data_IF_875025266242
#
_entry.id   IF_875025266242
#
_cell.length_a   1.000
_cell.length_b   1.000
_cell.length_c   1.000
_cell.angle_alpha   90.00
_cell.angle_beta   90.00
_cell.angle_gamma   90.00
#
_symmetry.space_group_name_H-M   'P 1'
#
loop_
_entity.id
_entity.type
_entity.pdbx_description
1 polymer ?
#
# COMPACT_ATOMS: atom_id res chain seq x y z
N UNK A 1 -42.58 13.08 8.76
CA UNK A 1 -41.87 12.83 7.86
C UNK A 1 -41.43 14.09 7.20
N UNK A 2 -40.31 14.95 7.19
CA UNK A 2 -40.18 16.18 7.14
C UNK A 2 -38.61 16.30 6.71
N UNK A 3 -38.44 16.32 4.98
CA UNK A 3 -37.09 16.56 4.81
C UNK A 3 -36.39 17.70 5.34
N UNK A 4 -35.00 17.96 5.56
CA UNK A 4 -34.20 19.01 5.68
C UNK A 4 -33.85 19.16 4.66
N UNK A 5 -33.73 20.37 3.95
CA UNK A 5 -33.34 20.43 2.36
C UNK A 5 -32.05 21.18 3.13
N UNK A 6 -31.39 21.22 2.68
CA UNK A 6 -29.86 21.39 2.64
C UNK A 6 -29.96 23.05 1.72
N UNK A 7 -29.85 24.23 2.01
CA UNK A 7 -29.46 25.37 1.63
C UNK A 7 -27.96 25.87 1.28
N UNK A 8 -27.34 25.07 0.09
CA UNK A 8 -26.37 25.69 -0.07
C UNK A 8 -26.30 27.18 -0.92
N UNK A 9 -25.32 28.45 -0.44
CA UNK A 9 -25.82 29.19 -0.87
C UNK A 9 -24.46 28.37 -1.86
N UNK A 10 -24.54 29.37 -2.74
CA UNK A 10 -23.51 29.59 -4.30
C UNK A 10 -22.99 30.70 -3.69
N UNK A 11 -21.40 30.12 -3.19
CA UNK A 11 -21.00 31.57 -3.40
C UNK A 11 -19.79 31.16 -4.50
N UNK A 12 -20.39 32.56 -5.00
CA UNK A 12 -19.06 32.85 -6.10
C UNK A 12 -17.93 33.05 -6.18
N UNK A 13 -17.14 32.24 -6.07
CA UNK A 13 -15.59 32.20 -5.72
C UNK A 13 -15.17 32.81 -7.02
N UNK A 14 -14.01 33.90 -7.02
CA UNK A 14 -13.32 34.45 -8.12
C UNK A 14 -12.37 33.30 -8.43
N UNK A 15 -12.17 33.04 -9.61
CA UNK A 15 -11.38 31.71 -10.31
C UNK A 15 -9.90 32.64 -9.49
N UNK A 16 -9.68 33.76 -9.17
CA UNK A 16 -8.35 34.42 -9.19
C UNK A 16 -7.83 34.01 -7.36
N UNK A 17 -9.22 34.12 -6.65
CA UNK A 17 -8.95 33.68 -5.32
C UNK A 17 -8.34 32.44 -4.75
N UNK A 18 -9.22 31.69 -5.65
CA UNK A 18 -8.92 30.12 -5.57
C UNK A 18 -7.66 29.60 -6.20
N UNK A 19 -7.12 30.14 -7.04
CA UNK A 19 -5.96 29.99 -7.77
C UNK A 19 -4.84 30.38 -6.85
N UNK A 20 -4.88 31.46 -5.82
CA UNK A 20 -4.32 32.30 -4.75
C UNK A 20 -4.28 30.82 -3.92
N UNK A 21 -5.14 30.41 -3.32
CA UNK A 21 -5.16 29.42 -2.07
C UNK A 21 -4.38 28.22 -2.93
N UNK A 22 -4.13 27.79 -4.27
CA UNK A 22 -3.58 26.42 -4.69
C UNK A 22 -1.96 26.64 -4.75
N UNK A 23 -1.55 28.37 -4.52
CA UNK A 23 -0.12 28.56 -4.54
C UNK A 23 0.74 28.75 -2.96
N UNK A 24 0.07 28.77 -2.61
CA UNK A 24 0.29 28.88 -0.91
C UNK A 24 0.52 27.35 -0.58
N UNK A 25 1.96 27.11 -0.68
CA UNK A 25 2.66 25.85 -0.38
C UNK A 25 1.96 25.04 0.82
N UNK A 26 0.97 24.41 0.94
CA UNK A 26 0.53 23.70 1.87
C UNK A 26 1.20 23.34 3.36
N UNK A 27 1.11 24.23 4.17
CA UNK A 27 1.54 23.58 5.75
C UNK A 27 1.84 22.40 5.93
N UNK A 28 0.93 21.53 5.09
CA UNK A 28 0.94 19.64 5.16
C UNK A 28 1.85 19.04 4.05
N UNK A 29 2.36 20.03 3.54
CA UNK A 29 3.27 19.61 2.50
C UNK A 29 4.86 19.30 3.00
N UNK A 30 5.10 18.63 3.71
CA UNK A 30 6.02 17.79 4.62
C UNK A 30 7.02 16.94 3.18
N UNK A 31 7.65 17.86 2.34
CA UNK A 31 8.58 17.57 1.31
C UNK A 31 9.52 15.82 1.73
N UNK A 32 8.62 14.87 1.76
CA UNK A 32 9.29 13.62 1.80
C UNK A 32 10.33 13.60 0.83
N UNK A 33 11.92 13.63 1.15
CA UNK A 33 12.23 13.60 0.44
C UNK A 33 12.77 12.02 -0.81
N UNK A 34 12.32 12.47 -1.90
CA UNK A 34 12.33 11.14 -2.55
C UNK A 34 13.69 10.19 -2.47
N UNK A 35 13.09 9.16 -2.22
CA UNK A 35 14.01 8.05 -1.40
C UNK A 35 15.24 7.79 -2.72
N UNK A 36 16.64 8.25 -2.77
CA UNK A 36 17.28 7.73 -4.03
C UNK A 36 17.47 6.31 -4.49
N UNK A 37 17.55 6.74 -5.91
CA UNK A 37 18.04 5.21 -6.57
C UNK A 37 18.50 4.25 -6.08
N UNK A 38 19.84 4.56 -5.26
CA UNK A 38 20.91 3.66 -4.55
C UNK A 38 20.12 2.88 -3.38
N UNK A 39 19.33 3.91 -2.56
CA UNK A 39 18.25 3.45 -1.39
C UNK A 39 17.38 2.62 -1.96
N UNK A 40 16.35 2.43 -3.26
CA UNK A 40 15.34 1.90 -3.20
C UNK A 40 16.05 0.41 -3.64
N UNK A 41 17.64 0.76 -4.64
CA UNK A 41 18.17 -0.71 -4.92
C UNK A 41 18.78 -1.37 -3.83
N UNK A 42 19.04 -0.75 -2.65
CA UNK A 42 19.69 -1.78 -1.49
C UNK A 42 18.18 -2.08 -0.77
N UNK A 43 17.37 -1.75 -0.82
CA UNK A 43 15.88 -1.86 0.12
C UNK A 43 15.68 -3.05 -0.59
N UNK A 44 15.24 -3.08 -2.25
CA UNK A 44 14.67 -4.02 -3.30
C UNK A 44 15.63 -5.78 -2.76
N UNK A 45 16.83 -5.53 -2.91
CA UNK A 45 17.64 -6.48 -2.20
C UNK A 45 17.63 -7.00 -1.40
N UNK A 46 17.83 -6.26 -0.32
CA UNK A 46 17.31 -6.87 1.10
C UNK A 46 15.86 -7.66 1.07
N UNK A 47 14.56 -6.83 0.54
CA UNK A 47 13.63 -7.77 0.22
C UNK A 47 13.25 -9.12 -0.36
N UNK A 48 13.99 -8.90 -1.29
CA UNK A 48 14.55 -10.31 -2.35
C UNK A 48 15.21 -11.25 -1.39
N UNK A 49 16.24 -10.61 -1.18
CA UNK A 49 16.94 -11.74 0.17
C UNK A 49 15.97 -12.24 0.92
N UNK A 50 15.22 -11.89 2.05
CA UNK A 50 14.16 -12.14 3.39
C UNK A 50 13.47 -13.10 2.75
N UNK A 51 12.53 -12.90 1.33
CA UNK A 51 11.41 -13.12 0.47
C UNK A 51 12.49 -14.70 0.26
N UNK A 52 13.71 -14.71 0.00
CA UNK A 52 14.18 -16.12 -0.67
C UNK A 52 14.57 -17.14 0.70
N UNK A 53 15.05 -16.49 1.90
CA UNK A 53 15.62 -16.90 3.22
C UNK A 53 14.72 -17.00 4.60
N UNK A 54 13.89 -16.08 4.75
CA UNK A 54 12.97 -16.50 6.01
C UNK A 54 12.47 -16.33 6.27
N UNK A 55 11.44 -16.73 4.81
CA UNK A 55 9.83 -17.01 4.87
C UNK A 55 9.64 -18.70 4.80
N UNK A 56 8.63 -19.26 5.45
CA UNK A 56 8.68 -21.04 5.18
C UNK A 56 8.33 -21.01 3.39
N UNK A 57 8.37 -22.04 3.58
CA UNK A 57 7.87 -22.47 2.20
C UNK A 57 6.55 -22.20 1.45
N UNK A 58 5.93 -22.67 2.50
CA UNK A 58 3.98 -22.13 2.21
C UNK A 58 3.98 -20.41 1.65
N UNK A 59 4.83 -19.29 2.50
CA UNK A 59 4.99 -18.36 2.53
C UNK A 59 5.42 -17.58 1.34
N UNK A 60 6.30 -18.31 0.98
CA UNK A 60 7.38 -17.81 -0.34
C UNK A 60 6.25 -18.05 -1.49
N UNK A 61 5.48 -19.26 -1.37
CA UNK A 61 4.48 -19.53 -2.75
C UNK A 61 3.77 -18.90 -2.96
N UNK A 62 2.79 -18.18 -1.81
CA UNK A 62 1.48 -17.68 -1.73
C UNK A 62 2.25 -15.90 -1.96
N UNK A 63 3.60 -15.26 -1.40
CA UNK A 63 3.92 -14.07 -1.71
C UNK A 63 4.51 -14.27 -3.41
N UNK A 64 5.06 -15.36 -3.84
CA UNK A 64 5.66 -15.30 -5.18
C UNK A 64 4.12 -15.04 -5.98
N UNK A 65 2.94 -15.48 -6.02
CA UNK A 65 1.77 -15.56 -6.52
C UNK A 65 0.58 -13.91 -6.20
N UNK A 66 1.24 -13.62 -4.87
CA UNK A 66 0.58 -12.25 -4.24
C UNK A 66 1.41 -11.15 -5.15
N UNK A 67 2.92 -10.97 -5.60
CA UNK A 67 3.79 -10.27 -6.27
C UNK A 67 3.73 -10.43 -7.74
N UNK A 68 2.64 -11.60 -7.98
CA UNK A 68 2.22 -11.69 -9.69
C UNK A 68 1.03 -11.23 -9.93
N UNK A 69 0.93 -10.18 -8.89
CA UNK A 69 -0.76 -9.78 -9.15
C UNK A 69 -2.04 -10.84 -9.31
N UNK A 70 -1.73 -11.64 -8.45
CA UNK A 70 -2.71 -12.55 -8.35
C UNK A 70 -3.90 -12.32 -6.61
N UNK A 71 -5.24 -12.76 -7.32
CA UNK A 71 -5.70 -12.33 -5.87
C UNK A 71 -5.70 -13.91 -4.91
N UNK A 72 -6.58 -13.22 -3.36
CA UNK A 72 -6.07 -14.52 -2.54
C UNK A 72 -7.22 -15.71 -2.86
N UNK A 73 -8.16 -15.58 -3.59
CA UNK A 73 -8.74 -16.55 -4.00
C UNK A 73 -8.52 -17.16 -5.40
N UNK A 74 -7.68 -16.64 -6.23
CA UNK A 74 -6.89 -17.41 -7.36
C UNK A 74 -5.54 -18.22 -6.73
N UNK A 75 -5.07 -17.95 -5.46
CA UNK A 75 -3.61 -18.43 -5.16
C UNK A 75 -4.79 -19.60 -4.38
N UNK A 76 -5.43 -19.80 -3.32
CA UNK A 76 -6.04 -20.84 -2.73
C UNK A 76 -6.47 -21.58 -3.93
N UNK A 77 -6.96 -21.57 -5.26
CA UNK A 77 -7.74 -22.41 -6.03
C UNK A 77 -6.28 -22.74 -6.21
N UNK A 78 -5.19 -22.12 -6.77
CA UNK A 78 -3.75 -22.73 -7.48
C UNK A 78 -3.04 -23.88 -6.32
N UNK A 79 -2.96 -23.50 -5.18
CA UNK A 79 -1.88 -24.04 -3.95
C UNK A 79 -2.99 -25.02 -3.29
N UNK A 80 -4.36 -25.15 -3.87
CA UNK A 80 -5.23 -26.46 -3.01
C UNK A 80 -5.75 -26.00 -1.51
N UNK A 81 -5.71 -25.07 -1.61
CA UNK A 81 -6.42 -24.51 0.06
C UNK A 81 -7.01 -23.86 -0.11
N UNK A 82 -7.63 -22.90 1.44
CA UNK A 82 -8.61 -22.11 1.38
C UNK A 82 -8.15 -21.17 1.01
N UNK A 83 -9.12 -19.38 0.98
CA UNK A 83 -8.89 -18.26 0.98
C UNK A 83 -8.41 -17.93 2.16
N UNK A 84 -8.73 -17.84 3.69
CA UNK A 84 -8.40 -18.00 5.05
C UNK A 84 -7.01 -18.43 5.15
N UNK A 85 -6.32 -19.49 4.55
CA UNK A 85 -5.09 -19.90 5.08
C UNK A 85 -4.42 -19.43 3.94
N UNK A 86 -4.91 -18.85 3.10
CA UNK A 86 -3.90 -17.81 1.82
C UNK A 86 -3.74 -16.48 2.77
N UNK A 87 -4.53 -15.85 2.95
CA UNK A 87 -4.52 -14.59 3.83
C UNK A 87 -3.77 -15.18 5.18
N UNK A 88 -4.04 -15.82 5.86
CA UNK A 88 -3.10 -16.35 6.98
C UNK A 88 -1.71 -16.00 6.64
N UNK A 89 -1.25 -16.60 5.48
CA UNK A 89 0.29 -16.87 5.30
C UNK A 89 0.67 -15.76 4.82
N UNK A 90 -0.26 -14.84 3.79
CA UNK A 90 0.07 -13.96 3.22
C UNK A 90 0.61 -12.40 4.33
N UNK A 91 -0.36 -12.95 5.32
CA UNK A 91 -0.28 -11.72 6.30
C UNK A 91 1.14 -12.02 7.53
N UNK A 92 1.41 -13.28 7.70
CA UNK A 92 2.43 -13.74 8.57
C UNK A 92 3.72 -13.25 7.75
N UNK A 93 3.91 -13.66 6.27
CA UNK A 93 5.05 -13.28 5.93
C UNK A 93 5.39 -11.51 5.87
N UNK A 94 4.32 -11.04 5.48
CA UNK A 94 4.37 -9.40 5.15
C UNK A 94 4.72 -9.27 6.62
N UNK A 95 4.49 -9.39 7.97
CA UNK A 95 4.76 -9.20 9.32
C UNK A 95 6.34 -9.59 9.44
N UNK A 96 6.96 -10.82 9.15
CA UNK A 96 7.64 -11.28 8.79
C UNK A 96 8.81 -10.21 8.38
N UNK A 97 8.49 -10.37 6.74
CA UNK A 97 9.38 -9.03 6.23
C UNK A 97 9.34 -7.47 7.09
N UNK A 98 7.98 -7.76 7.10
CA UNK A 98 8.21 -5.63 7.47
C UNK A 98 9.42 -5.71 8.82
N UNK A 99 9.26 -6.56 9.95
CA UNK A 99 10.20 -6.12 11.06
C UNK A 99 11.73 -6.65 10.60
N UNK A 100 12.11 -7.59 9.40
CA UNK A 100 13.42 -7.52 9.43
C UNK A 100 13.81 -6.34 8.18
N UNK A 101 12.84 -5.45 7.85
CA UNK A 101 13.25 -4.02 6.82
C UNK A 101 13.14 -3.04 7.40
N UNK A 102 12.66 -2.94 8.67
CA UNK A 102 13.04 -1.96 9.87
C UNK A 102 14.09 -2.10 11.35
N UNK A 103 14.23 -3.12 11.14
CA UNK A 103 15.59 -3.72 11.64
C UNK A 103 16.93 -3.31 10.81
#
# INVERSE_FOLDING_TARGET
MGTQEYEFAEIMVDKLILESFANEQSLYHTEKKKPSKANLDRYRHRLKWHIGHSLSMRQKQVIRHYLKGRTERDIAKKLGITQQVVHIYKHRAIKKLYKYLIT
#
